data_IF_703013406094
#
_entry.id   IF_703013406094
#
_cell.length_a   1.000
_cell.length_b   1.000
_cell.length_c   1.000
_cell.angle_alpha   90.00
_cell.angle_beta   90.00
_cell.angle_gamma   90.00
#
_symmetry.space_group_name_H-M   'P 1'
#
loop_
_entity.id
_entity.type
_entity.pdbx_description
1 polymer ?
#
# COMPACT_ATOMS: atom_id res chain seq x y z
N UNK A 1 16.17 64.03 -4.98
CA UNK A 1 17.58 64.11 -3.59
C UNK A 1 18.38 63.13 -3.80
N UNK A 2 19.40 63.26 -4.37
CA UNK A 2 20.88 62.69 -4.24
C UNK A 2 21.05 61.03 -4.25
N UNK A 3 21.41 60.76 -5.70
CA UNK A 3 21.93 59.36 -6.03
C UNK A 3 23.70 59.22 -5.26
N UNK A 4 23.70 58.14 -4.81
CA UNK A 4 25.55 57.73 -4.87
C UNK A 4 25.65 56.76 -5.54
N UNK A 5 26.34 56.53 -6.59
CA UNK A 5 26.95 55.59 -7.12
C UNK A 5 28.16 55.52 -6.42
N UNK A 6 29.09 55.03 -6.47
CA UNK A 6 30.32 54.03 -6.45
C UNK A 6 31.23 52.91 -6.01
N UNK A 7 31.38 51.68 -6.72
CA UNK A 7 32.67 51.80 -7.86
C UNK A 7 33.39 50.60 -7.57
N UNK A 8 33.28 49.58 -8.87
CA UNK A 8 34.45 49.20 -9.83
C UNK A 8 35.69 48.48 -8.80
N UNK A 9 35.43 48.18 -8.66
CA UNK A 9 36.95 47.18 -9.47
C UNK A 9 37.42 45.23 -9.43
N UNK A 10 36.87 45.21 -10.44
CA UNK A 10 37.73 43.93 -11.28
C UNK A 10 38.60 42.84 -10.23
N UNK A 11 38.36 41.55 -10.00
CA UNK A 11 39.83 40.61 -10.21
C UNK A 11 38.75 39.51 -11.03
N UNK A 12 39.51 39.33 -12.46
CA UNK A 12 39.88 38.38 -12.94
C UNK A 12 40.36 37.64 -12.32
N UNK A 13 40.19 35.97 -11.66
CA UNK A 13 40.33 34.68 -11.95
C UNK A 13 39.69 33.38 -12.65
N UNK A 14 41.04 33.77 -13.72
CA UNK A 14 40.84 32.30 -14.52
C UNK A 14 41.19 31.09 -13.69
N UNK A 15 40.39 30.31 -14.00
CA UNK A 15 41.04 28.98 -13.11
C UNK A 15 40.19 28.18 -14.04
N UNK A 16 41.16 27.12 -14.57
CA UNK A 16 40.66 25.97 -15.95
C UNK A 16 39.48 25.33 -15.41
N UNK A 17 38.73 24.70 -16.39
CA UNK A 17 38.17 23.77 -16.36
C UNK A 17 38.73 22.55 -16.55
N UNK A 18 38.00 21.82 -15.24
CA UNK A 18 38.16 20.04 -15.54
C UNK A 18 36.95 19.46 -15.79
N UNK A 19 36.42 19.52 -17.03
CA UNK A 19 35.11 18.57 -17.08
C UNK A 19 35.36 17.63 -17.24
N UNK A 20 35.19 17.01 -15.56
CA UNK A 20 35.07 15.40 -15.65
C UNK A 20 33.82 15.14 -16.20
N UNK A 21 33.74 14.59 -17.32
CA UNK A 21 32.87 13.72 -17.71
C UNK A 21 32.16 12.58 -17.40
N UNK A 22 31.25 12.22 -15.80
CA UNK A 22 30.93 10.87 -15.21
C UNK A 22 29.70 10.70 -16.17
N UNK A 23 30.35 9.76 -16.85
CA UNK A 23 28.84 8.82 -17.40
C UNK A 23 28.34 8.02 -16.25
N UNK A 24 27.50 8.19 -16.07
CA UNK A 24 26.64 7.39 -15.35
C UNK A 24 25.93 6.77 -15.91
N UNK A 25 26.43 6.06 -16.04
CA UNK A 25 25.69 4.56 -16.55
C UNK A 25 24.46 4.29 -15.56
N UNK A 26 23.67 4.37 -15.98
CA UNK A 26 21.85 4.25 -15.43
C UNK A 26 21.49 2.85 -15.72
N UNK A 27 22.50 2.19 -14.29
CA UNK A 27 21.69 0.88 -14.32
C UNK A 27 20.28 0.90 -13.62
N UNK A 28 19.32 0.49 -14.46
CA UNK A 28 18.10 0.83 -13.77
C UNK A 28 17.81 -0.02 -12.61
N UNK A 29 17.77 1.00 -11.76
CA UNK A 29 17.23 0.79 -10.36
C UNK A 29 16.12 0.08 -10.37
N UNK A 30 15.77 -1.30 -9.61
CA UNK A 30 14.40 -2.29 -9.24
C UNK A 30 14.46 -1.25 -7.97
N UNK A 31 13.17 -1.14 -7.92
CA UNK A 31 12.42 -0.38 -6.51
C UNK A 31 12.82 -0.80 -5.37
N UNK A 32 13.66 -0.15 -4.63
CA UNK A 32 14.02 -0.90 -3.09
C UNK A 32 12.96 -1.54 -2.25
N UNK A 33 13.29 -3.00 -2.11
CA UNK A 33 12.31 -3.93 -0.99
C UNK A 33 12.12 -3.05 0.05
N UNK A 34 10.57 -3.38 0.48
CA UNK A 34 10.08 -2.75 1.79
C UNK A 34 10.90 -2.85 3.14
N UNK A 35 11.30 -2.18 4.13
CA UNK A 35 12.00 -1.97 4.59
C UNK A 35 12.20 -3.75 5.29
N UNK A 36 12.94 -4.68 6.07
CA UNK A 36 12.87 -5.56 7.41
C UNK A 36 11.90 -5.14 8.28
N UNK A 37 10.98 -5.98 8.05
CA UNK A 37 10.19 -5.94 9.75
C UNK A 37 10.91 -6.60 10.85
N UNK A 38 11.32 -5.57 11.57
CA UNK A 38 12.02 -6.47 13.22
C UNK A 38 11.10 -8.06 13.44
N UNK A 39 12.41 -8.97 13.40
CA UNK A 39 11.84 -10.21 14.10
C UNK A 39 11.29 -10.13 15.67
N UNK A 40 9.93 -10.32 15.42
CA UNK A 40 9.29 -10.79 17.03
C UNK A 40 8.67 -12.19 16.54
N UNK A 41 9.52 -13.01 17.43
CA UNK A 41 9.39 -14.46 18.19
C UNK A 41 8.43 -15.26 17.46
N UNK A 42 9.14 -16.72 17.63
CA UNK A 42 8.63 -18.14 17.01
C UNK A 42 6.93 -18.13 17.98
N UNK A 43 5.92 -18.29 17.08
CA UNK A 43 4.46 -19.06 17.16
C UNK A 43 3.57 -18.67 16.06
N UNK A 44 3.84 -17.88 15.25
CA UNK A 44 2.87 -17.25 14.38
C UNK A 44 3.13 -18.15 12.62
N UNK A 45 4.04 -18.55 12.83
CA UNK A 45 4.91 -18.47 11.47
C UNK A 45 3.77 -18.59 9.86
N UNK A 46 2.67 -19.45 10.23
CA UNK A 46 2.28 -19.94 8.75
C UNK A 46 1.05 -18.82 8.26
N UNK A 47 0.85 -17.85 9.27
CA UNK A 47 -0.34 -16.95 8.57
C UNK A 47 0.75 -15.47 8.87
N UNK A 48 1.89 -15.51 9.17
CA UNK A 48 2.52 -14.35 8.71
C UNK A 48 2.89 -14.80 7.01
N UNK A 49 3.95 -15.63 6.88
CA UNK A 49 4.11 -16.35 5.72
C UNK A 49 3.33 -16.04 4.60
N UNK A 50 2.07 -16.27 5.07
CA UNK A 50 0.82 -15.78 4.05
C UNK A 50 0.66 -14.48 3.75
N UNK A 51 0.65 -14.10 4.58
CA UNK A 51 0.41 -12.46 4.44
C UNK A 51 1.61 -11.60 3.87
N UNK A 52 2.68 -12.15 4.21
CA UNK A 52 4.07 -11.21 3.53
C UNK A 52 3.76 -11.82 2.21
N UNK A 53 3.53 -13.15 1.60
CA UNK A 53 3.22 -13.63 0.29
C UNK A 53 2.32 -12.90 -0.51
N UNK A 54 1.05 -12.98 -0.08
CA UNK A 54 -0.32 -11.93 -0.28
C UNK A 54 0.60 -10.29 -0.88
N UNK A 55 1.23 -9.49 0.44
CA UNK A 55 1.77 -7.97 0.30
C UNK A 55 2.68 -7.85 -0.69
N UNK A 56 3.84 -8.88 -1.37
CA UNK A 56 4.63 -9.01 -2.18
C UNK A 56 4.43 -9.61 -3.52
N UNK A 57 3.03 -10.11 -3.90
CA UNK A 57 2.23 -10.60 -4.95
C UNK A 57 1.56 -9.14 -5.10
N UNK A 58 1.03 -8.55 -3.92
CA UNK A 58 -0.11 -7.43 -4.03
C UNK A 58 0.97 -5.95 -4.95
N UNK A 59 2.43 -5.83 -4.36
CA UNK A 59 3.19 -5.01 -4.52
C UNK A 59 3.67 -5.02 -6.07
N UNK A 60 3.81 -6.07 -6.34
CA UNK A 60 4.46 -6.54 -7.68
C UNK A 60 3.00 -6.40 -8.80
N UNK A 61 2.16 -6.56 -8.11
CA UNK A 61 0.74 -6.86 -9.24
C UNK A 61 0.61 -5.34 -9.76
N UNK A 62 0.20 -4.29 -8.81
CA UNK A 62 0.20 -2.94 -8.47
C UNK A 62 1.22 -2.31 -9.30
N UNK A 63 2.14 -2.65 -8.87
CA UNK A 63 3.80 -1.44 -9.74
C UNK A 63 3.32 -1.69 -11.32
N UNK A 64 3.20 -3.11 -11.66
CA UNK A 64 3.39 -3.35 -13.05
C UNK A 64 1.39 -3.02 -13.52
N UNK A 65 0.06 -2.94 -12.95
CA UNK A 65 -1.00 -2.46 -13.41
C UNK A 65 -0.98 -0.87 -13.34
N UNK A 66 0.13 0.17 -12.81
CA UNK A 66 0.03 1.05 -12.39
C UNK A 66 0.73 2.04 -13.92
N UNK A 67 1.92 1.08 -13.79
CA UNK A 67 3.36 1.48 -15.12
C UNK A 67 3.95 2.19 -13.93
N UNK A 68 4.02 2.21 -12.66
CA UNK A 68 4.55 3.40 -12.12
C UNK A 68 6.09 3.36 -12.64
N UNK A 69 6.32 5.02 -12.78
CA UNK A 69 8.06 5.07 -12.80
C UNK A 69 8.56 5.00 -11.05
N UNK A 70 10.10 5.04 -11.13
CA UNK A 70 10.73 4.89 -10.25
C UNK A 70 10.35 5.83 -9.23
N UNK A 71 10.05 7.23 -9.57
CA UNK A 71 10.08 8.68 -9.05
C UNK A 71 8.44 8.34 -8.05
N UNK A 72 7.41 8.18 -9.07
CA UNK A 72 6.18 8.03 -8.75
C UNK A 72 6.02 6.69 -7.06
N UNK A 73 6.44 5.92 -7.89
CA UNK A 73 6.66 4.43 -6.62
C UNK A 73 7.42 4.81 -5.27
N UNK A 74 8.41 5.29 -5.06
CA UNK A 74 8.80 6.20 -4.01
C UNK A 74 7.86 7.26 -3.43
N UNK A 75 7.24 7.78 -4.31
CA UNK A 75 6.00 8.42 -3.27
C UNK A 75 4.80 7.55 -3.12
N UNK A 76 4.38 6.83 -4.04
CA UNK A 76 3.34 6.06 -3.52
C UNK A 76 3.39 4.98 -2.55
N UNK A 77 4.74 4.33 -2.45
CA UNK A 77 4.21 3.30 -1.96
C UNK A 77 4.07 3.70 0.17
N UNK A 78 4.77 4.37 0.66
CA UNK A 78 4.53 5.04 1.67
C UNK A 78 3.46 5.49 2.33
N UNK A 79 2.43 6.11 1.42
CA UNK A 79 1.22 6.45 1.58
C UNK A 79 0.14 5.30 1.14
N UNK A 80 0.51 4.65 0.32
CA UNK A 80 -0.03 3.12 0.48
C UNK A 80 -0.06 2.13 1.35
N UNK A 81 0.82 2.02 1.60
CA UNK A 81 1.54 1.01 2.93
C UNK A 81 0.60 2.11 4.32
N UNK A 82 0.91 2.87 4.51
CA UNK A 82 0.22 3.27 5.93
C UNK A 82 -1.54 3.17 5.60
N UNK A 83 -1.65 3.37 4.47
CA UNK A 83 -3.17 3.17 3.95
C UNK A 83 -3.83 1.43 4.19
N UNK A 84 -3.21 1.18 3.65
CA UNK A 84 -3.07 -0.11 3.57
C UNK A 84 -3.39 -0.79 5.32
N UNK A 85 -2.26 -0.97 6.06
CA UNK A 85 -2.35 -0.92 7.56
C UNK A 85 -3.26 -0.22 8.47
N UNK A 86 -3.87 0.87 8.09
CA UNK A 86 -5.37 1.39 8.64
C UNK A 86 -6.23 0.40 8.21
N UNK A 87 -6.29 0.49 7.19
CA UNK A 87 -7.86 -0.64 6.85
C UNK A 87 -7.91 -1.85 6.77
N UNK A 88 -6.44 -2.48 7.19
CA UNK A 88 -6.56 -4.18 7.79
C UNK A 88 -6.77 -3.85 9.37
N UNK A 89 -6.27 -2.88 9.90
CA UNK A 89 -6.61 -3.10 11.21
C UNK A 89 -8.64 -2.47 11.71
N UNK A 90 -9.22 -1.68 10.80
CA UNK A 90 -10.69 -1.48 10.68
C UNK A 90 -10.92 -2.82 10.59
N UNK A 91 -10.90 -3.67 9.32
CA UNK A 91 -10.87 -4.43 8.69
C UNK A 91 -10.94 -6.05 9.89
N UNK A 92 -9.79 -6.24 10.61
CA UNK A 92 -9.57 -6.89 11.52
C UNK A 92 -10.60 -6.55 12.18
N UNK A 93 -10.56 -5.47 13.42
CA UNK A 93 -11.72 -5.24 14.65
C UNK A 93 -12.89 -5.58 14.14
N UNK A 94 -13.45 -4.83 13.25
CA UNK A 94 -14.73 -5.40 12.28
C UNK A 94 -15.12 -7.07 12.29
N UNK A 95 -14.50 -7.14 11.66
CA UNK A 95 -14.03 -9.28 11.53
C UNK A 95 -14.63 -10.05 13.60
N UNK A 96 -13.87 -9.24 14.03
CA UNK A 96 -13.83 -9.73 15.65
C UNK A 96 -15.08 -9.19 16.04
N UNK A 97 -15.14 -8.34 16.17
CA UNK A 97 -16.76 -7.87 16.77
C UNK A 97 -18.06 -8.40 15.95
N UNK A 98 -17.93 -8.85 14.72
CA UNK A 98 -19.08 -9.91 13.83
C UNK A 98 -19.11 -11.14 14.67
N UNK A 99 -17.34 -11.49 14.75
CA UNK A 99 -17.63 -13.41 15.14
C UNK A 99 -18.06 -13.07 16.83
N UNK A 100 -18.52 -12.42 17.52
CA UNK A 100 -18.34 -12.03 19.07
C UNK A 100 -19.58 -12.10 19.10
N UNK A 101 -20.48 -11.29 17.94
CA UNK A 101 -21.63 -11.02 17.97
C UNK A 101 -22.30 -11.83 17.57
N UNK A 102 -21.46 -13.06 16.58
CA UNK A 102 -22.27 -14.19 15.94
C UNK A 102 -22.35 -15.59 17.13
N UNK A 103 -21.47 -15.44 17.87
CA UNK A 103 -21.15 -16.70 18.74
C UNK A 103 -22.33 -16.30 20.18
N UNK A 104 -23.17 -15.09 20.06
CA UNK A 104 -23.69 -15.12 21.06
C UNK A 104 -25.30 -14.69 20.71
N UNK A 105 -25.12 -14.34 19.46
CA UNK A 105 -26.64 -14.22 19.00
C UNK A 105 -28.01 -14.67 19.72
N UNK A 106 -28.20 -15.58 19.97
CA UNK A 106 -29.15 -16.50 20.26
C UNK A 106 -29.45 -16.27 21.88
N UNK A 107 -28.85 -15.88 22.24
CA UNK A 107 -28.51 -15.18 24.32
C UNK A 107 -28.13 -13.34 24.00
N UNK A 108 -28.72 -12.65 23.10
CA UNK A 108 -28.48 -11.26 23.02
C UNK A 108 -29.97 -10.93 23.00
N UNK A 109 -30.29 -9.74 23.68
CA UNK A 109 -31.44 -9.42 23.70
C UNK A 109 -31.08 -8.33 22.58
N UNK A 110 -32.46 -7.84 22.15
CA UNK A 110 -33.17 -7.01 20.93
C UNK A 110 -32.14 -5.82 21.52
N UNK A 111 -31.79 -4.82 21.90
CA UNK A 111 -30.78 -4.07 22.55
C UNK A 111 -29.88 -4.13 21.68
N UNK A 112 -28.81 -5.25 22.42
CA UNK A 112 -27.46 -5.40 22.31
C UNK A 112 -27.31 -6.21 21.02
N UNK A 113 -28.54 -6.59 19.96
CA UNK A 113 -28.37 -7.04 18.64
C UNK A 113 -28.58 -5.50 17.89
N UNK A 114 -29.63 -4.52 18.36
CA UNK A 114 -29.40 -3.21 17.65
C UNK A 114 -28.16 -2.27 17.83
N UNK A 115 -27.24 -2.56 18.99
CA UNK A 115 -26.19 -1.67 19.33
C UNK A 115 -25.15 -2.57 18.48
N UNK A 116 -25.13 -4.02 17.96
CA UNK A 116 -24.27 -4.87 17.28
C UNK A 116 -24.30 -3.93 15.83
N UNK A 117 -25.80 -3.95 15.46
CA UNK A 117 -26.12 -3.37 13.90
C UNK A 117 -25.33 -1.74 14.02
N UNK A 118 -25.72 -1.20 14.51
CA UNK A 118 -25.22 0.17 14.53
C UNK A 118 -23.62 0.10 14.80
N UNK A 119 -23.03 -0.97 15.32
CA UNK A 119 -21.51 -0.70 15.37
C UNK A 119 -20.82 -1.00 13.89
N UNK A 120 -21.87 -2.22 13.82
CA UNK A 120 -21.34 -2.47 11.95
C UNK A 120 -21.06 -1.34 10.67
N UNK A 121 -22.54 -0.44 11.29
CA UNK A 121 -22.57 0.55 10.48
C UNK A 121 -21.37 1.67 10.54
N UNK A 122 -21.39 1.65 11.76
CA UNK A 122 -20.28 2.72 12.40
C UNK A 122 -18.58 2.54 11.59
N UNK A 123 -18.33 0.66 11.72
CA UNK A 123 -17.48 0.65 11.29
C UNK A 123 -17.25 0.66 9.86
N UNK A 124 -18.14 0.33 8.99
CA UNK A 124 -18.28 0.25 7.35
C UNK A 124 -17.82 1.69 6.88
N UNK A 125 -18.37 3.12 7.75
CA UNK A 125 -18.57 4.50 7.43
C UNK A 125 -16.84 4.48 7.77
N UNK A 126 -16.47 4.16 9.05
CA UNK A 126 -14.31 4.16 9.73
C UNK A 126 -13.63 3.98 8.04
N UNK A 127 -14.60 2.53 7.04
CA UNK A 127 -13.70 2.80 6.28
C UNK A 127 -14.14 3.23 5.33
N UNK A 128 -14.94 3.87 4.91
CA UNK A 128 -14.98 4.98 3.66
C UNK A 128 -14.76 6.44 4.17
N UNK A 129 -14.60 6.73 5.67
CA UNK A 129 -13.71 7.87 5.91
C UNK A 129 -12.56 7.65 5.38
N UNK A 130 -12.04 6.61 6.12
CA UNK A 130 -10.37 6.46 5.83
C UNK A 130 -9.47 6.36 4.08
N UNK A 131 -10.78 5.27 3.35
CA UNK A 131 -10.54 5.79 1.50
C UNK A 131 -10.95 6.83 1.42
N UNK A 132 -11.87 8.25 2.22
CA UNK A 132 -11.47 8.76 1.51
C UNK A 132 -10.39 10.09 1.69
N UNK A 133 -10.14 10.17 2.72
CA UNK A 133 -8.27 10.53 3.39
C UNK A 133 -7.50 10.38 2.23
N UNK A 134 -7.49 8.92 2.42
CA UNK A 134 -6.29 8.37 1.14
C UNK A 134 -6.28 8.57 -0.33
N UNK A 135 -7.78 8.92 -0.72
CA UNK A 135 -8.08 9.07 -2.07
C UNK A 135 -7.00 11.06 -2.50
N UNK A 136 -7.56 11.61 -1.30
CA UNK A 136 -6.95 12.49 -1.58
C UNK A 136 -5.53 12.71 -1.57
N UNK A 137 -5.07 11.72 -0.53
CA UNK A 137 -3.77 11.73 -0.62
C UNK A 137 -2.66 11.12 -1.90
N UNK A 138 -3.77 10.17 -2.74
CA UNK A 138 -3.18 9.27 -3.46
C UNK A 138 -3.08 10.03 -4.72
N UNK A 139 -4.03 11.16 -4.81
CA UNK A 139 -4.35 11.90 -5.43
C UNK A 139 -2.76 13.26 -5.66
N UNK A 140 -2.61 13.64 -4.45
CA UNK A 140 -1.51 14.21 -4.25
C UNK A 140 -0.06 13.46 -4.67
N UNK A 141 0.12 12.33 -5.22
CA UNK A 141 1.49 11.38 -5.61
C UNK A 141 1.49 10.92 -6.88
N UNK A 142 0.07 10.69 -7.18
CA UNK A 142 -0.30 10.10 -8.48
C UNK A 142 -0.72 11.25 -9.38
N UNK A 143 -0.45 10.72 -11.05
CA UNK A 143 -1.40 11.35 -12.09
C UNK A 143 -3.56 10.97 -11.91
N UNK A 144 -4.18 12.15 -12.25
CA UNK A 144 -5.13 11.29 -12.03
C UNK A 144 -5.92 9.50 -12.59
N UNK A 145 -5.08 9.57 -13.75
CA UNK A 145 -5.97 8.48 -14.68
C UNK A 145 -5.02 7.35 -13.73
N UNK A 146 -3.40 7.03 -13.04
CA UNK A 146 -3.17 5.84 -11.91
C UNK A 146 -3.96 6.36 -10.72
N UNK A 147 -4.71 6.77 -10.00
CA UNK A 147 -5.70 6.80 -9.04
C UNK A 147 -6.95 6.03 -9.92
N UNK A 148 -7.13 6.16 -11.11
CA UNK A 148 -8.31 5.60 -11.31
C UNK A 148 -7.86 4.12 -11.45
N UNK A 149 -6.78 3.76 -11.80
CA UNK A 149 -6.31 2.58 -12.70
C UNK A 149 -6.06 1.65 -11.16
N UNK A 150 -5.80 2.03 -10.05
CA UNK A 150 -5.16 1.73 -8.33
C UNK A 150 -6.21 0.93 -7.77
N UNK A 151 -7.78 2.14 -8.14
CA UNK A 151 -9.02 1.02 -7.88
C UNK A 151 -9.26 0.06 -8.39
N UNK A 152 -9.28 0.04 -9.93
CA UNK A 152 -9.23 -1.21 -10.48
C UNK A 152 -8.56 -2.60 -10.27
N UNK A 153 -7.14 -2.08 -10.38
CA UNK A 153 -6.51 -3.03 -10.06
C UNK A 153 -6.28 -3.53 -8.58
N UNK A 154 -6.51 -2.68 -7.99
CA UNK A 154 -7.18 -3.50 -6.46
C UNK A 154 -8.08 -4.51 -6.40
N UNK A 155 -9.47 -4.25 -7.03
CA UNK A 155 -10.15 -5.47 -7.30
C UNK A 155 -10.08 -6.69 -8.55
N UNK A 156 -8.96 -6.14 -9.25
CA UNK A 156 -8.52 -7.06 -10.22
C UNK A 156 -7.82 -8.31 -9.40
N UNK A 157 -6.94 -7.84 -8.53
CA UNK A 157 -5.71 -8.27 -7.02
C UNK A 157 -6.70 -9.02 -6.67
N UNK A 158 -8.06 -8.63 -6.42
CA UNK A 158 -8.65 -9.45 -5.11
C UNK A 158 -9.32 -10.27 -6.02
N UNK A 159 -9.69 -10.62 -6.86
CA UNK A 159 -10.31 -11.73 -7.69
C UNK A 159 -9.61 -12.70 -7.96
N UNK A 160 -8.24 -12.09 -8.77
CA UNK A 160 -6.94 -12.88 -9.05
C UNK A 160 -6.92 -13.58 -7.63
N UNK A 161 -6.90 -13.38 -6.88
CA UNK A 161 -6.68 -13.96 -4.87
C UNK A 161 -7.80 -15.62 -5.00
N UNK A 162 -8.53 -14.71 -5.04
CA UNK A 162 -9.64 -15.44 -4.85
C UNK A 162 -10.00 -17.14 -6.12
N UNK A 163 -9.61 -16.11 -6.99
CA UNK A 163 -9.37 -17.47 -8.40
C UNK A 163 -8.73 -18.75 -7.77
N UNK A 164 -7.47 -17.82 -7.55
CA UNK A 164 -6.03 -18.91 -6.96
C UNK A 164 -6.23 -19.94 -5.55
N UNK A 165 -7.44 -19.50 -4.53
CA UNK A 165 -7.87 -20.15 -3.85
C UNK A 165 -8.69 -20.95 -3.82
N UNK A 166 -9.70 -20.73 -4.71
CA UNK A 166 -10.31 -21.56 -5.08
C UNK A 166 -10.03 -22.84 -6.00
N UNK A 167 -9.16 -22.86 -6.91
CA UNK A 167 -8.46 -23.77 -7.94
C UNK A 167 -7.70 -24.64 -6.78
N UNK A 168 -6.99 -23.81 -6.12
CA UNK A 168 -5.93 -24.85 -5.20
C UNK A 168 -6.81 -25.89 -4.34
N UNK A 169 -8.07 -25.51 -3.91
CA UNK A 169 -8.87 -26.50 -3.22
C UNK A 169 -9.75 -27.46 -3.91
N UNK A 170 -9.61 -26.97 -5.78
CA UNK A 170 -10.02 -28.33 -6.74
C UNK A 170 -9.01 -29.04 -7.14
N UNK A 171 -7.57 -29.16 -6.72
CA UNK A 171 -6.78 -29.51 -7.44
C UNK A 171 -7.08 -31.52 -6.83
N UNK A 172 -7.45 -31.96 -7.62
CA UNK A 172 -7.56 -33.65 -6.97
C UNK A 172 -6.33 -34.51 -6.42
N UNK A 173 -6.70 -35.23 -5.33
CA UNK A 173 -5.34 -35.79 -4.44
C UNK A 173 -4.75 -36.52 -5.50
N UNK A 174 -3.40 -36.16 -5.88
CA UNK A 174 -2.69 -36.51 -6.79
C UNK A 174 -2.67 -38.62 -6.44
N UNK A 175 -3.01 -39.14 -7.49
CA UNK A 175 -3.04 -40.41 -7.28
C UNK A 175 -1.72 -40.92 -7.60
N UNK A 176 -1.04 -41.31 -6.05
CA UNK A 176 0.04 -41.82 -6.46
C UNK A 176 0.11 -43.45 -7.21
N UNK A 177 0.76 -43.38 -8.01
CA UNK A 177 0.55 -44.29 -9.19
C UNK A 177 1.21 -45.93 -8.65
N UNK A 178 0.76 -46.76 -8.94
CA UNK A 178 1.07 -48.20 -8.99
C UNK A 178 2.75 -48.12 -9.65
#
# INVERSE_FOLDING_TARGET
MKINLLNSKTILLVSALLVSTITFAQKEATPPPPPPKEDKGEKGDRHNDKRENIETLKIGFLTKKLDLTSEEAQKFWPVYNQYSDKLQEIRKKRRQNYHEAKKKFDEMTDKEVEQAVDNEMADRQKELDLQREYHSKFKAVLPIKKVAKLYVAEEQFKMELLNKLKNKDRKPPVRDGE
#
